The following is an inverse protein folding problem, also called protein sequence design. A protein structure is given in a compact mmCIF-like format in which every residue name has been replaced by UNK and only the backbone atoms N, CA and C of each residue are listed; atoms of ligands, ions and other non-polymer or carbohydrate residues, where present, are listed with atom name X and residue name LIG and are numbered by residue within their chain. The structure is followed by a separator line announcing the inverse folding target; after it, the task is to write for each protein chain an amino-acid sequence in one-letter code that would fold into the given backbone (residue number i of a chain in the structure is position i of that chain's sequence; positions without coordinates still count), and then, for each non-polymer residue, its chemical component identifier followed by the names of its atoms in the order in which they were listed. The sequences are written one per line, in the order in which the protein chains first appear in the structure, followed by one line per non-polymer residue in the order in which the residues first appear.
data_IF_416915713897
#
_entry.id   IF_416915713897
#
_cell.length_a   1.000
_cell.length_b   1.000
_cell.length_c   1.000
_cell.angle_alpha   90.00
_cell.angle_beta   90.00
_cell.angle_gamma   90.00
#
_symmetry.space_group_name_H-M   'P 1'
#
loop_
_entity.id
_entity.type
_entity.pdbx_description
1 polymer ?
#
# COMPACT_ATOMS: atom_id res chain seq x y z
N UNK A 1 -9.47 -10.32 -13.81
CA UNK A 1 -9.71 -8.57 -13.94
C UNK A 1 -8.82 -7.55 -13.55
N UNK A 2 -8.69 -6.62 -13.89
CA UNK A 2 -7.55 -5.44 -13.55
C UNK A 2 -7.36 -5.05 -12.37
N UNK A 3 -6.40 -5.46 -11.59
CA UNK A 3 -6.17 -4.72 -10.43
C UNK A 3 -5.65 -3.20 -10.21
N UNK A 4 -6.36 -2.56 -10.45
CA UNK A 4 -5.63 -0.88 -10.98
C UNK A 4 -6.34 -0.14 -9.48
N UNK A 5 -6.64 -0.53 -8.61
CA UNK A 5 -6.84 0.46 -7.55
C UNK A 5 -5.68 0.27 -6.35
N UNK A 6 -5.84 1.97 -5.91
CA UNK A 6 -4.79 2.06 -4.68
C UNK A 6 -6.10 2.72 -3.90
N UNK A 7 -6.04 2.60 -2.81
CA UNK A 7 -6.64 3.26 -1.49
C UNK A 7 -5.64 3.84 -0.10
N UNK A 8 -5.62 5.19 -0.30
CA UNK A 8 -5.62 5.94 1.15
C UNK A 8 -6.44 5.93 2.10
N UNK A 9 -5.77 5.40 3.22
CA UNK A 9 -6.57 5.59 4.26
C UNK A 9 -6.60 6.92 5.19
N UNK A 10 -7.50 7.02 6.08
CA UNK A 10 -7.40 8.66 6.46
C UNK A 10 -6.43 8.52 7.85
N UNK A 11 -6.02 7.84 8.38
CA UNK A 11 -4.15 7.96 8.93
C UNK A 11 -3.27 7.80 8.14
N UNK A 12 -3.51 7.94 6.76
CA UNK A 12 -2.27 8.26 5.78
C UNK A 12 -1.49 7.64 5.25
N UNK A 13 -2.28 6.38 5.82
CA UNK A 13 -1.73 4.56 4.80
C UNK A 13 -1.69 4.47 3.58
N UNK A 14 -1.18 4.46 2.48
CA UNK A 14 -1.50 3.82 1.50
C UNK A 14 -1.28 2.44 0.84
N UNK A 15 -2.23 2.08 0.42
CA UNK A 15 -2.54 0.75 0.30
C UNK A 15 -2.81 0.24 -1.32
N UNK A 16 -1.97 -0.49 -1.47
CA UNK A 16 -1.44 -1.21 -3.04
C UNK A 16 -2.51 -2.31 -3.47
N UNK A 17 -2.62 -3.08 -2.39
CA UNK A 17 -3.22 -3.94 -2.04
C UNK A 17 -4.66 -4.23 -0.92
N UNK A 18 -6.05 -4.92 -0.99
CA UNK A 18 -6.60 -4.73 0.09
C UNK A 18 -5.93 -6.14 1.41
N UNK A 19 -5.35 -6.80 1.14
CA UNK A 19 -4.82 -8.27 1.55
C UNK A 19 -3.74 -7.68 2.47
N UNK A 20 -2.65 -6.64 2.24
CA UNK A 20 -1.55 -5.95 2.24
C UNK A 20 -1.68 -4.92 3.62
N UNK A 21 -0.45 -5.26 4.43
CA UNK A 21 -0.93 -4.02 5.14
C UNK A 21 0.13 -2.63 4.44
N UNK A 22 -0.32 -1.43 4.85
CA UNK A 22 0.85 -0.30 4.04
C UNK A 22 0.90 0.04 5.22
N UNK A 23 2.75 -0.03 5.06
CA UNK A 23 3.46 0.80 5.85
C UNK A 23 4.90 1.31 5.02
N UNK A 24 5.58 2.76 5.55
CA UNK A 24 4.83 3.34 6.03
C UNK A 24 3.96 4.46 5.39
N UNK A 25 3.48 5.33 6.51
CA UNK A 25 2.34 6.33 6.25
C UNK A 25 2.54 7.12 5.37
N UNK A 26 2.04 7.43 4.14
CA UNK A 26 2.27 8.37 3.40
C UNK A 26 2.03 9.66 4.08
N UNK A 27 1.61 10.27 5.30
CA UNK A 27 1.02 11.13 5.72
C UNK A 27 2.71 11.61 6.38
N UNK A 28 3.45 10.43 6.97
CA UNK A 28 4.49 10.90 7.92
C UNK A 28 5.68 11.11 7.16
N UNK A 29 5.70 10.69 6.15
CA UNK A 29 6.50 10.94 4.70
C UNK A 29 6.51 12.51 4.11
N UNK A 30 5.49 12.66 3.70
CA UNK A 30 4.96 14.11 3.40
C UNK A 30 5.56 15.13 4.43
N UNK A 31 5.48 14.77 5.77
CA UNK A 31 5.75 15.63 6.57
C UNK A 31 6.90 15.54 6.98
N UNK A 32 7.87 14.78 7.07
CA UNK A 32 8.85 15.03 7.01
C UNK A 32 10.15 15.42 5.85
N UNK A 33 9.22 16.24 5.07
CA UNK A 33 9.63 17.21 3.54
C UNK A 33 10.26 16.51 2.65
N UNK A 34 9.81 15.11 2.23
CA UNK A 34 10.39 14.65 1.36
C UNK A 34 10.11 15.46 0.09
N UNK A 35 11.57 15.19 -1.17
CA UNK A 35 11.53 15.43 -2.58
C UNK A 35 10.10 15.03 -3.14
N UNK A 36 9.98 15.82 -3.95
CA UNK A 36 8.60 14.96 -4.86
C UNK A 36 9.44 13.99 -5.80
N UNK A 37 10.75 13.99 -6.04
CA UNK A 37 11.22 13.23 -6.75
C UNK A 37 11.65 11.84 -5.98
N UNK A 38 11.52 12.03 -4.61
CA UNK A 38 11.94 11.02 -4.07
C UNK A 38 10.67 10.23 -3.71
N UNK A 39 9.60 11.13 -3.40
CA UNK A 39 7.93 10.82 -3.50
C UNK A 39 7.41 9.55 -4.41
N UNK A 40 7.97 10.57 -5.93
CA UNK A 40 7.55 9.46 -6.87
C UNK A 40 8.42 8.15 -7.07
N UNK A 41 9.37 7.85 -6.95
CA UNK A 41 9.76 6.45 -6.07
C UNK A 41 9.55 5.82 -5.41
N UNK A 42 8.97 6.34 -4.25
CA UNK A 42 8.82 5.71 -3.15
C UNK A 42 6.86 5.12 -3.88
N UNK A 43 6.26 5.55 -4.41
CA UNK A 43 5.68 6.01 -4.90
C UNK A 43 5.53 4.53 -5.88
N UNK A 44 6.39 4.46 -6.57
CA UNK A 44 6.66 3.79 -7.51
C UNK A 44 6.70 2.43 -7.24
N UNK A 45 7.76 2.60 -6.16
CA UNK A 45 8.66 1.22 -5.56
C UNK A 45 6.94 0.96 -4.97
N UNK A 46 6.44 0.81 -4.59
CA UNK A 46 5.25 0.85 -3.58
C UNK A 46 4.20 -0.03 -4.72
N UNK A 47 3.93 0.74 -5.84
CA UNK A 47 2.89 0.37 -7.11
C UNK A 47 3.60 -0.92 -7.87
N UNK A 48 4.59 -0.51 -7.98
CA UNK A 48 5.43 -2.08 -8.88
C UNK A 48 5.22 -3.23 -7.83
N UNK A 49 6.15 -3.21 -6.00
CA UNK A 49 5.82 -4.64 -5.32
C UNK A 49 4.62 -4.55 -5.42
N UNK A 50 3.38 -4.39 -6.28
CA UNK A 50 2.24 -4.77 -5.97
C UNK A 50 2.25 -6.12 -6.90
N UNK A 51 1.18 -7.30 -6.16
CA UNK A 51 1.30 -8.79 -6.73
C UNK A 51 0.27 -8.60 -7.65
N UNK A 52 0.08 -9.61 -8.90
CA UNK A 52 -0.61 -9.56 -9.78
C UNK A 52 -2.29 -9.93 -9.13
N UNK A 53 -3.34 -9.59 -9.13
CA UNK A 53 -4.19 -9.52 -8.56
C UNK A 53 -4.91 -10.36 -7.93
N UNK A 54 -5.47 -11.41 -7.51
CA UNK A 54 -5.99 -12.34 -6.09
C UNK A 54 -4.84 -13.35 -5.82
N UNK A 55 -3.62 -13.35 -6.24
CA UNK A 55 -2.26 -14.20 -5.93
C UNK A 55 -1.75 -13.85 -4.89
N UNK A 56 -2.30 -12.58 -3.87
CA UNK A 56 -1.71 -12.26 -2.55
C UNK A 56 -1.37 -12.96 -2.03
N UNK A 57 -2.15 -14.39 -2.05
CA UNK A 57 -1.69 -15.57 -1.15
C UNK A 57 -0.82 -16.18 -1.21
N UNK A 58 0.15 -16.22 -2.77
CA UNK A 58 1.16 -16.99 -2.80
C UNK A 58 2.24 -16.80 -2.85
N UNK A 59 2.35 -15.60 -3.07
CA UNK A 59 3.70 -14.81 -2.43
C UNK A 59 4.68 -14.93 -0.51
N UNK A 60 5.64 -15.57 -0.65
CA UNK A 60 6.37 -15.68 0.55
C UNK A 60 7.31 -14.60 1.09
N UNK A 61 7.69 -14.93 2.28
CA UNK A 61 8.65 -13.55 2.56
C UNK A 61 8.60 -12.60 2.61
N UNK A 62 8.24 -11.80 3.62
CA UNK A 62 7.71 -10.29 2.78
C UNK A 62 6.28 -10.06 2.73
N UNK A 63 5.58 -10.71 2.88
CA UNK A 63 3.98 -10.96 2.86
C UNK A 63 3.52 -10.78 4.27
N UNK A 64 3.71 -8.98 4.64
CA UNK A 64 2.31 -8.97 5.59
C UNK A 64 0.93 -8.97 5.48
N UNK A 65 0.46 -9.92 5.41
CA UNK A 65 -0.71 -9.94 5.31
C UNK A 65 -1.68 -9.07 6.43
N UNK A 66 -2.89 -8.29 5.69
CA UNK A 66 -3.59 -7.69 6.74
C UNK A 66 -4.32 -8.40 7.68
N UNK A 67 -4.12 -8.33 8.82
CA UNK A 67 -5.03 -9.22 10.21
C UNK A 67 -6.18 -7.89 10.70
N UNK A 68 -6.20 -6.91 10.22
CA UNK A 68 -7.61 -6.14 10.67
C UNK A 68 -8.96 -6.63 10.06
N UNK A 69 -9.90 -5.86 10.03
CA UNK A 69 -11.07 -6.12 9.96
C UNK A 69 -11.64 -5.27 8.57
N UNK A 70 -11.84 -6.07 7.50
CA UNK A 70 -11.97 -5.47 6.08
C UNK A 70 -12.76 -3.71 6.48
N UNK A 71 -13.91 -3.81 7.54
CA UNK A 71 -14.26 -2.43 8.01
C UNK A 71 -13.37 -1.12 8.21
N UNK A 72 -12.22 -1.21 8.64
CA UNK A 72 -11.58 -0.32 8.83
C UNK A 72 -10.85 0.20 8.08
N UNK A 73 -10.69 -0.64 6.55
CA UNK A 73 -10.17 0.06 5.44
C UNK A 73 -10.86 1.03 4.80
N UNK A 74 -12.25 1.26 5.03
CA UNK A 74 -13.32 1.87 4.37
C UNK A 74 -13.56 1.03 2.73
N UNK A 75 -14.76 2.18 2.58
CA UNK A 75 -15.39 1.35 1.19
C UNK A 75 -14.23 2.04 0.01
#
# INVERSE_FOLDING_TARGET
QACNRLRLQADGHLRTCLSREAEPSLRDVLRSGIDDTALEQLLRRRVWGKVAGHEAHLDGEGFRSFDGAMTSVGG
#
